data_IF_640907409842
#
_entry.id   IF_640907409842
#
_cell.length_a   1.000
_cell.length_b   1.000
_cell.length_c   1.000
_cell.angle_alpha   90.00
_cell.angle_beta   90.00
_cell.angle_gamma   90.00
#
_symmetry.space_group_name_H-M   'P 1'
#
loop_
_entity.id
_entity.type
_entity.pdbx_description
1 polymer ?
#
# COMPACT_ATOMS: atom_id res chain seq x y z
N UNK A 1 29.88 25.20 16.78
CA UNK A 1 29.96 23.94 16.19
C UNK A 1 28.85 23.99 15.53
N UNK A 2 28.04 23.72 14.64
CA UNK A 2 26.96 23.72 13.63
C UNK A 2 25.92 22.65 14.18
N UNK A 3 24.86 22.41 15.21
CA UNK A 3 24.29 21.70 15.64
C UNK A 3 23.66 20.58 14.21
N UNK A 4 24.04 19.78 14.43
CA UNK A 4 23.70 18.62 13.40
C UNK A 4 22.82 18.38 13.72
N UNK A 5 20.98 19.44 13.33
CA UNK A 5 19.82 19.14 13.04
C UNK A 5 20.00 17.25 12.14
N UNK A 6 19.96 16.38 13.55
CA UNK A 6 19.65 15.13 12.80
C UNK A 6 18.21 15.06 12.68
N UNK A 7 18.32 14.94 11.48
CA UNK A 7 17.45 14.93 10.32
C UNK A 7 16.12 14.13 10.82
N UNK A 8 15.11 15.02 11.37
CA UNK A 8 13.84 14.91 12.00
C UNK A 8 13.57 13.23 11.51
N UNK A 9 13.75 12.07 12.47
CA UNK A 9 13.43 10.76 12.78
C UNK A 9 11.80 10.86 13.72
N UNK A 10 11.05 11.16 12.78
CA UNK A 10 9.82 11.56 13.92
C UNK A 10 9.68 9.55 14.16
N UNK A 11 10.13 9.60 15.39
CA UNK A 11 10.08 7.92 16.26
C UNK A 11 8.98 8.00 16.74
N UNK A 12 7.79 8.31 16.13
CA UNK A 12 6.22 7.97 16.38
C UNK A 12 5.96 6.95 15.95
N UNK A 13 5.33 6.07 16.98
CA UNK A 13 4.80 4.71 16.73
C UNK A 13 4.26 4.15 15.72
N UNK A 14 3.16 5.07 15.05
CA UNK A 14 2.59 5.64 13.47
C UNK A 14 3.95 5.28 12.46
N UNK A 15 4.73 6.24 12.64
CA UNK A 15 5.51 6.29 11.49
C UNK A 15 6.45 4.68 11.60
N UNK A 16 6.95 4.62 12.75
CA UNK A 16 7.36 3.07 12.69
C UNK A 16 7.08 2.11 12.14
N UNK A 17 5.54 1.72 12.69
CA UNK A 17 4.24 0.91 12.13
C UNK A 17 4.11 1.10 10.40
N UNK A 18 3.65 2.33 9.89
CA UNK A 18 3.70 2.26 8.28
C UNK A 18 5.39 2.04 7.22
N UNK A 19 6.33 2.62 8.01
CA UNK A 19 7.32 1.97 7.50
C UNK A 19 7.14 0.24 7.11
N UNK A 20 7.16 0.11 8.28
CA UNK A 20 7.66 -1.65 8.63
C UNK A 20 6.40 -2.39 8.32
N UNK A 21 4.90 -1.46 7.94
CA UNK A 21 3.75 -2.11 6.52
C UNK A 21 4.33 -2.14 5.76
N UNK A 22 5.10 -0.92 4.75
CA UNK A 22 5.53 -0.82 3.58
C UNK A 22 6.63 -1.59 3.15
N UNK A 23 7.72 -2.02 3.89
CA UNK A 23 8.93 -2.61 3.83
C UNK A 23 8.29 -4.26 3.80
N UNK A 24 7.49 -4.51 4.84
CA UNK A 24 6.90 -6.10 4.60
C UNK A 24 6.13 -6.30 3.37
N UNK A 25 4.99 -5.24 2.90
CA UNK A 25 4.57 -5.38 1.85
C UNK A 25 5.14 -5.43 0.94
N UNK A 26 5.76 -4.74 0.19
CA UNK A 26 6.79 -4.57 -0.75
C UNK A 26 7.77 -5.94 -0.79
N UNK A 27 8.44 -6.34 0.15
CA UNK A 27 8.83 -7.87 0.11
C UNK A 27 8.05 -9.22 0.24
N UNK A 28 6.82 -9.25 -0.07
CA UNK A 28 5.46 -10.22 0.11
C UNK A 28 6.15 -10.92 1.24
N UNK A 29 6.35 -10.37 2.67
CA UNK A 29 6.03 -10.70 4.01
C UNK A 29 5.42 -10.41 5.32
N UNK A 30 3.79 -9.87 4.38
CA UNK A 30 2.80 -9.69 5.55
C UNK A 30 2.28 -11.53 5.40
N UNK A 31 2.06 -11.10 6.34
CA UNK A 31 1.17 -11.96 6.83
C UNK A 31 -0.40 -12.70 5.66
N UNK A 32 -0.39 -14.20 5.23
CA UNK A 32 -1.65 -14.29 4.46
C UNK A 32 -2.71 -15.03 5.59
N UNK A 33 -3.81 -15.46 5.20
CA UNK A 33 -4.44 -16.50 6.51
C UNK A 33 -3.81 -17.90 5.74
N UNK A 34 -3.41 -18.39 4.97
CA UNK A 34 -2.21 -19.50 4.69
C UNK A 34 -1.19 -19.88 5.44
N UNK A 35 -0.36 -18.59 5.54
CA UNK A 35 0.91 -17.85 6.38
C UNK A 35 0.60 -18.36 7.81
N UNK A 36 -0.64 -17.83 8.52
CA UNK A 36 -1.08 -17.54 9.58
C UNK A 36 -1.87 -19.12 9.92
N UNK A 37 -2.56 -19.67 9.13
CA UNK A 37 -3.17 -21.17 9.08
C UNK A 37 -1.79 -22.24 9.60
N UNK A 38 -1.09 -21.85 8.41
CA UNK A 38 0.19 -22.88 8.46
C UNK A 38 1.02 -22.98 9.97
N UNK A 39 1.00 -21.51 10.44
CA UNK A 39 1.94 -21.03 12.06
C UNK A 39 0.54 -21.27 13.03
N UNK A 40 -0.42 -21.67 13.25
CA UNK A 40 -1.27 -22.14 13.91
C UNK A 40 -1.91 -20.59 15.11
N UNK A 41 -1.35 -19.57 14.41
CA UNK A 41 -1.36 -18.25 14.64
C UNK A 41 -2.53 -17.98 14.66
N UNK A 42 -3.48 -16.70 15.31
CA UNK A 42 -4.40 -15.74 15.55
C UNK A 42 -5.60 -16.37 15.56
N UNK A 43 -5.58 -17.86 16.23
CA UNK A 43 -7.60 -18.77 15.94
C UNK A 43 -7.60 -18.97 14.16
N UNK A 44 -6.64 -18.74 12.87
CA UNK A 44 -7.24 -19.18 12.20
C UNK A 44 -7.25 -20.43 11.32
N UNK A 45 -8.50 -20.53 11.39
CA UNK A 45 -9.02 -21.86 11.42
C UNK A 45 -8.92 -22.53 9.75
N UNK A 46 -9.05 -21.62 8.95
CA UNK A 46 -8.68 -21.73 6.84
C UNK A 46 -7.61 -21.07 6.79
N UNK A 47 -7.25 -21.57 5.28
CA UNK A 47 -6.56 -20.51 4.66
C UNK A 47 -7.03 -20.35 3.51
N UNK A 48 -8.40 -20.57 3.82
CA UNK A 48 -9.26 -19.86 2.48
C UNK A 48 -9.00 -17.94 2.55
N UNK A 49 -8.82 -17.14 1.67
CA UNK A 49 -9.49 -16.11 1.42
C UNK A 49 -10.67 -15.36 2.44
N UNK A 50 -10.60 -14.61 3.11
CA UNK A 50 -11.84 -13.96 3.88
C UNK A 50 -12.97 -13.42 3.01
N UNK A 51 -12.52 -12.80 1.93
CA UNK A 51 -12.58 -12.01 1.02
C UNK A 51 -13.72 -12.86 -0.17
N UNK A 52 -13.52 -13.96 -0.82
CA UNK A 52 -13.73 -14.75 -1.95
C UNK A 52 -14.38 -16.10 -1.11
N UNK A 53 -13.77 -16.80 0.07
CA UNK A 53 -14.30 -18.29 0.97
C UNK A 53 -13.75 -19.73 -0.25
N UNK A 54 -13.42 -19.07 -1.61
CA UNK A 54 -13.46 -20.24 -2.42
C UNK A 54 -11.74 -20.60 -2.69
N UNK A 55 -10.75 -19.82 -2.88
CA UNK A 55 -9.23 -20.36 -2.47
C UNK A 55 -8.52 -19.76 -1.72
N UNK A 56 -7.53 -20.69 -1.27
CA UNK A 56 -6.00 -19.71 -0.68
C UNK A 56 -6.31 -18.87 -0.31
N UNK A 57 -5.67 -17.88 0.60
CA UNK A 57 -5.08 -16.87 0.29
C UNK A 57 -3.76 -17.09 0.49
N UNK A 58 -3.09 -16.58 -0.69
CA UNK A 58 -1.61 -16.23 -0.91
C UNK A 58 -1.40 -14.90 -1.63
N UNK A 59 -0.20 -14.30 -1.72
CA UNK A 59 0.12 -13.00 -2.03
C UNK A 59 -1.13 -12.67 -3.59
N UNK A 60 -0.31 -13.65 -4.17
CA UNK A 60 -1.15 -13.70 -5.35
C UNK A 60 -2.52 -13.05 -5.82
N UNK A 61 -2.95 -14.24 -4.35
CA UNK A 61 -4.55 -13.98 -4.57
C UNK A 61 -4.87 -13.12 -4.09
N UNK A 62 -4.41 -11.95 -3.48
CA UNK A 62 -4.77 -10.63 -2.66
C UNK A 62 -5.15 -9.47 -3.75
N UNK A 63 -4.04 -10.13 -4.83
CA UNK A 63 -4.13 -8.59 -5.79
C UNK A 63 -5.51 -9.26 -7.05
N UNK A 64 -5.63 -10.46 -7.05
CA UNK A 64 -6.78 -10.51 -7.78
C UNK A 64 -8.09 -11.37 -7.78
N UNK A 65 -8.14 -11.74 -6.59
CA UNK A 65 -9.46 -11.79 -5.98
C UNK A 65 -10.34 -10.84 -6.85
N UNK A 66 -11.16 -11.88 -6.71
CA UNK A 66 -12.62 -11.51 -7.60
C UNK A 66 -13.65 -10.93 -7.15
N UNK A 67 -13.75 -10.69 -5.89
CA UNK A 67 -14.31 -10.12 -5.04
C UNK A 67 -14.13 -8.89 -4.16
N UNK A 68 -12.59 -8.31 -4.57
CA UNK A 68 -12.26 -7.08 -4.05
C UNK A 68 -12.95 -6.51 -4.62
N UNK A 69 -13.02 -4.70 -4.39
CA UNK A 69 -13.98 -3.88 -4.76
C UNK A 69 -13.22 -3.23 -5.58
N UNK A 70 -12.02 -3.38 -5.99
CA UNK A 70 -11.56 -2.84 -7.04
C UNK A 70 -10.61 -3.78 -7.81
N UNK A 71 -10.56 -3.67 -9.32
CA UNK A 71 -9.71 -4.58 -9.92
C UNK A 71 -8.06 -4.07 -9.84
N UNK A 72 -7.11 -4.86 -10.07
CA UNK A 72 -6.32 -4.43 -10.48
C UNK A 72 -5.98 -3.21 -11.64
N UNK A 73 -6.65 -3.91 -12.44
CA UNK A 73 -7.00 -2.75 -13.50
C UNK A 73 -7.37 -1.30 -13.30
N UNK A 74 -8.86 -1.44 -12.78
CA UNK A 74 -9.15 0.19 -12.17
C UNK A 74 -8.12 0.66 -11.20
N UNK A 75 -7.31 0.01 -10.36
CA UNK A 75 -6.48 0.72 -9.34
C UNK A 75 -5.46 1.14 -10.25
N UNK A 76 -4.84 0.68 -11.13
CA UNK A 76 -3.74 0.92 -12.05
C UNK A 76 -4.24 2.49 -12.99
N UNK A 77 -5.34 2.42 -13.46
CA UNK A 77 -5.92 3.49 -14.29
C UNK A 77 -6.82 4.48 -13.72
N UNK A 78 -7.11 4.64 -12.47
CA UNK A 78 -7.27 5.66 -11.29
C UNK A 78 -5.94 6.25 -10.67
N UNK A 79 -4.76 5.39 -10.50
CA UNK A 79 -3.11 5.94 -10.69
C UNK A 79 -2.79 6.74 -11.44
N UNK A 80 -2.88 6.07 -12.97
CA UNK A 80 -2.75 6.78 -13.86
C UNK A 80 -3.38 8.41 -13.59
N UNK A 81 -4.50 8.53 -13.87
CA UNK A 81 -5.29 9.50 -13.65
C UNK A 81 -4.63 10.61 -12.79
N UNK A 82 -4.79 10.18 -11.72
CA UNK A 82 -4.26 10.86 -10.18
C UNK A 82 -2.78 11.53 -11.00
N UNK A 83 -2.01 11.13 -11.59
CA UNK A 83 -0.62 11.49 -12.28
C UNK A 83 -0.85 12.42 -12.74
N UNK A 84 -1.73 12.40 -13.86
CA UNK A 84 -2.24 13.17 -15.38
C UNK A 84 -2.63 14.18 -14.47
N UNK A 85 -3.27 14.23 -13.59
CA UNK A 85 -4.48 15.55 -13.63
C UNK A 85 -3.71 16.65 -12.17
N UNK A 86 -2.74 16.12 -11.46
CA UNK A 86 -1.30 16.34 -10.46
C UNK A 86 0.03 17.38 -11.41
N UNK A 87 0.15 16.99 -12.73
CA UNK A 87 0.72 17.30 -13.78
C UNK A 87 0.24 18.59 -14.14
N UNK A 88 -0.83 18.22 -14.79
CA UNK A 88 -1.78 19.46 -15.49
C UNK A 88 -1.78 20.99 -14.53
N UNK A 89 -2.49 20.93 -13.05
CA UNK A 89 -2.40 21.31 -11.98
C UNK A 89 -0.81 22.38 -11.85
N UNK A 90 -0.11 21.56 -12.17
CA UNK A 90 1.39 21.91 -11.62
C UNK A 90 1.29 22.75 -12.78
N UNK A 91 1.19 22.65 -14.64
CA UNK A 91 1.59 23.36 -15.71
C UNK A 91 0.81 24.22 -15.09
N UNK A 92 -0.74 24.79 -14.88
CA UNK A 92 -1.04 25.83 -14.29
C UNK A 92 -0.67 27.06 -13.46
N UNK A 93 -0.21 26.47 -12.85
CA UNK A 93 0.27 27.13 -11.96
C UNK A 93 1.62 27.89 -12.09
N UNK A 94 2.49 27.14 -12.79
CA UNK A 94 3.48 27.92 -13.29
C UNK A 94 3.46 28.44 -14.71
N UNK A 95 2.42 28.51 -15.14
CA UNK A 95 1.78 29.80 -15.87
C UNK A 95 1.52 31.00 -15.45
N UNK A 96 0.43 30.58 -14.10
CA UNK A 96 0.05 31.87 -13.23
C UNK A 96 1.32 32.48 -12.74
N UNK A 97 2.44 31.64 -12.18
CA UNK A 97 3.41 32.75 -12.24
C UNK A 97 4.02 32.88 -12.72
N UNK A 98 4.17 33.15 -13.79
CA UNK A 98 5.44 33.69 -15.24
C UNK A 98 4.37 35.06 -15.84
N UNK A 99 2.94 34.83 -15.78
CA UNK A 99 2.28 36.29 -15.69
C UNK A 99 1.78 37.14 -15.22
N UNK A 100 2.80 36.66 -13.42
CA UNK A 100 2.78 37.71 -12.32
C UNK A 100 3.99 38.63 -12.43
#
# INVERSE_FOLDING_TARGET
MKDIKLLFFDNSKEDTQERAYRIKNFMKKLFTYKVLNEKDTNRITSKLCPRCEKEEETWEHIWICAENELSLREMIEEGIETVIIKMKSKEEEEMKRKSK
#
